data_IF_432541575488
#
_entry.id   IF_432541575488
#
_cell.length_a   1.000
_cell.length_b   1.000
_cell.length_c   1.000
_cell.angle_alpha   90.00
_cell.angle_beta   90.00
_cell.angle_gamma   90.00
#
_symmetry.space_group_name_H-M   'P 1'
#
loop_
_entity.id
_entity.type
_entity.pdbx_description
1 polymer ?
#
# COMPACT_ATOMS: atom_id res chain seq x y z
N UNK A 1 -11.63 1.32 7.73
CA UNK A 1 -10.75 2.09 8.18
C UNK A 1 -10.87 3.62 9.16
N UNK A 2 -11.53 4.65 8.12
CA UNK A 2 -12.09 5.78 8.81
C UNK A 2 -12.89 5.73 9.99
N UNK A 3 -13.96 5.31 9.81
CA UNK A 3 -15.10 4.63 10.82
C UNK A 3 -14.20 4.16 12.10
N UNK A 4 -13.42 3.33 12.12
CA UNK A 4 -12.80 2.80 13.50
C UNK A 4 -11.16 3.87 14.03
N UNK A 5 -10.95 5.30 13.63
CA UNK A 5 -10.28 5.89 13.58
C UNK A 5 -11.09 6.77 14.07
N UNK A 6 -12.28 7.03 14.08
CA UNK A 6 -13.10 8.60 13.84
C UNK A 6 -13.31 9.61 12.87
N UNK A 7 -12.27 9.46 11.77
CA UNK A 7 -12.37 10.05 10.38
C UNK A 7 -13.48 9.80 9.53
N UNK A 8 -14.02 10.71 9.17
CA UNK A 8 -15.26 11.07 8.19
C UNK A 8 -14.70 10.44 6.76
N UNK A 9 -15.10 9.31 6.33
CA UNK A 9 -14.48 9.14 4.72
C UNK A 9 -15.39 10.40 4.08
N UNK A 10 -13.69 10.91 3.35
CA UNK A 10 -14.46 11.47 1.33
C UNK A 10 -13.60 11.12 0.45
N UNK A 11 -14.24 11.07 -0.61
CA UNK A 11 -13.66 10.82 -1.70
C UNK A 11 -12.33 11.15 -2.23
N UNK A 12 -12.31 12.38 -1.95
CA UNK A 12 -10.96 13.32 -2.16
C UNK A 12 -10.17 12.41 -1.36
N UNK A 13 -10.07 11.74 -0.53
CA UNK A 13 -8.79 10.77 -0.09
C UNK A 13 -8.07 9.55 -0.56
N UNK A 14 -8.99 9.60 -2.08
CA UNK A 14 -8.21 8.69 -2.94
C UNK A 14 -8.25 9.30 -4.50
N UNK A 15 -8.01 10.81 -4.21
CA UNK A 15 -7.50 11.65 -5.42
C UNK A 15 -6.43 12.38 -4.92
N UNK A 16 -5.71 12.78 -5.91
CA UNK A 16 -4.42 13.90 -5.68
C UNK A 16 -3.89 14.31 -6.96
N UNK A 17 -3.72 15.78 -7.05
CA UNK A 17 -2.86 16.48 -7.78
C UNK A 17 -1.87 15.85 -8.71
N UNK A 18 -1.29 15.66 -9.93
CA UNK A 18 0.09 15.36 -10.68
C UNK A 18 0.94 16.29 -10.40
N UNK A 19 1.83 15.48 -9.90
CA UNK A 19 3.25 16.54 -9.92
C UNK A 19 3.75 16.40 -8.29
N UNK A 20 5.16 16.95 -8.24
CA UNK A 20 5.78 17.35 -6.96
C UNK A 20 4.43 18.30 -5.88
N UNK A 21 5.01 17.30 -4.57
CA UNK A 21 4.51 18.69 -3.22
C UNK A 21 5.63 19.25 -3.12
N UNK A 22 5.47 20.42 -2.41
CA UNK A 22 6.23 21.09 -1.40
C UNK A 22 6.41 19.94 0.16
N UNK A 23 6.35 18.96 -0.08
CA UNK A 23 5.97 18.13 1.79
C UNK A 23 6.73 16.70 1.14
N UNK A 24 6.71 16.20 -0.49
CA UNK A 24 7.73 15.86 -0.68
C UNK A 24 8.73 15.15 0.23
N UNK A 25 9.43 16.04 -0.15
CA UNK A 25 10.61 16.43 1.12
C UNK A 25 11.53 15.68 -0.11
N UNK A 26 13.59 15.69 0.44
CA UNK A 26 14.52 14.87 0.07
C UNK A 26 14.18 13.63 -0.76
N UNK A 27 13.53 12.70 -0.31
CA UNK A 27 13.02 11.28 -1.09
C UNK A 27 12.63 11.81 -1.88
N UNK A 28 11.50 12.57 -2.40
CA UNK A 28 10.72 12.49 -3.55
C UNK A 28 11.66 11.97 -5.13
N UNK A 29 12.79 12.69 -5.19
CA UNK A 29 13.21 12.45 -6.89
C UNK A 29 13.55 10.86 -6.91
N UNK A 30 13.75 10.10 -5.89
CA UNK A 30 14.05 8.54 -5.51
C UNK A 30 12.96 7.78 -5.25
N UNK A 31 11.61 8.36 -4.86
CA UNK A 31 11.00 7.50 -4.47
C UNK A 31 9.51 7.48 -4.90
N UNK A 32 9.21 8.97 -5.45
CA UNK A 32 7.76 9.48 -5.39
C UNK A 32 7.97 9.57 -7.61
N UNK A 33 8.54 8.88 -7.85
CA UNK A 33 8.27 9.02 -9.35
C UNK A 33 7.12 8.88 -9.91
N UNK A 34 6.30 7.39 -9.11
CA UNK A 34 4.96 7.14 -9.53
C UNK A 34 3.74 8.08 -8.97
N UNK A 35 3.89 8.72 -7.95
CA UNK A 35 2.81 9.80 -7.12
C UNK A 35 2.65 10.16 -8.32
N UNK A 36 4.04 11.27 -8.46
CA UNK A 36 4.02 12.38 -9.65
C UNK A 36 2.90 12.14 -10.46
N UNK A 37 3.31 10.97 -11.08
CA UNK A 37 2.31 10.64 -12.56
C UNK A 37 0.75 10.07 -12.43
N UNK A 38 0.73 10.57 -10.87
CA UNK A 38 -1.10 9.36 -10.89
C UNK A 38 -1.77 10.37 -10.18
N UNK A 39 -3.04 9.97 -10.25
CA UNK A 39 -3.80 11.36 -9.39
C UNK A 39 -4.49 10.09 -8.41
N UNK A 40 -4.42 8.78 -8.28
CA UNK A 40 -5.18 8.31 -7.09
C UNK A 40 -4.78 6.93 -7.75
N UNK A 41 -5.47 6.14 -6.60
CA UNK A 41 -5.03 4.44 -6.30
C UNK A 41 -4.98 3.76 -7.65
N UNK A 42 -4.22 2.81 -8.27
CA UNK A 42 -4.64 2.05 -9.30
C UNK A 42 -5.62 0.94 -8.42
N UNK A 43 -6.52 0.24 -10.15
CA UNK A 43 -7.02 -1.00 -9.26
C UNK A 43 -6.17 -1.82 -8.85
N UNK A 44 -6.75 -2.78 -8.33
CA UNK A 44 -5.95 -4.02 -7.70
C UNK A 44 -5.81 -4.81 -8.80
N UNK A 45 -4.79 -5.68 -8.71
CA UNK A 45 -4.44 -6.76 -10.05
C UNK A 45 -3.81 -8.21 -8.92
N UNK A 46 -4.31 -9.67 -9.59
CA UNK A 46 -3.31 -9.88 -9.21
C UNK A 46 -2.59 -10.50 -9.79
N UNK A 47 -1.26 -10.34 -9.41
CA UNK A 47 0.02 -11.05 -10.25
C UNK A 47 0.45 -12.19 -9.97
N UNK A 48 0.16 -12.52 -11.02
CA UNK A 48 1.02 -14.42 -10.98
C UNK A 48 2.61 -14.68 -10.59
N UNK A 49 2.92 -14.34 -9.37
CA UNK A 49 3.78 -14.14 -8.93
C UNK A 49 4.55 -15.28 -8.55
N UNK A 50 5.74 -15.86 -9.22
CA UNK A 50 6.71 -17.25 -8.68
C UNK A 50 7.68 -16.98 -8.19
N UNK A 51 8.04 -16.39 -6.80
CA UNK A 51 9.31 -16.47 -5.92
C UNK A 51 10.47 -17.57 -6.73
N UNK A 52 11.85 -16.97 -7.52
CA UNK A 52 12.80 -17.68 -7.80
C UNK A 52 13.56 -18.18 -6.35
N UNK A 53 13.77 -19.92 -6.78
CA UNK A 53 14.06 -20.66 -5.62
C UNK A 53 14.93 -19.77 -4.90
N UNK A 54 16.23 -19.00 -5.41
CA UNK A 54 16.88 -18.23 -4.39
C UNK A 54 16.50 -18.03 -3.13
N UNK A 55 15.41 -16.95 -2.95
CA UNK A 55 14.48 -16.39 -1.99
C UNK A 55 13.89 -17.02 -1.50
N UNK A 56 13.57 -18.63 -0.97
CA UNK A 56 12.88 -19.50 -0.70
C UNK A 56 12.99 -19.50 0.48
N UNK A 57 14.37 -19.26 1.10
CA UNK A 57 14.61 -19.49 2.41
C UNK A 57 14.32 -17.65 3.68
N UNK A 58 14.45 -16.61 2.73
CA UNK A 58 14.27 -15.62 3.14
C UNK A 58 12.60 -15.70 3.23
N UNK A 59 11.92 -15.61 2.21
CA UNK A 59 10.34 -16.03 2.30
C UNK A 59 9.75 -16.87 3.47
N UNK A 60 10.54 -18.17 3.52
CA UNK A 60 10.24 -18.80 4.97
C UNK A 60 10.25 -18.54 6.20
N UNK A 61 11.54 -17.43 6.05
CA UNK A 61 11.95 -16.85 7.36
C UNK A 61 11.07 -15.96 7.85
N UNK A 62 10.46 -15.11 6.81
CA UNK A 62 9.41 -13.86 7.18
C UNK A 62 7.74 -14.39 7.32
N UNK A 63 7.73 -15.42 6.93
CA UNK A 63 6.00 -16.06 6.81
C UNK A 63 6.01 -16.27 7.61
N UNK A 64 6.19 -16.47 8.75
CA UNK A 64 5.52 -16.37 10.00
C UNK A 64 5.21 -15.39 10.97
N UNK A 65 5.75 -14.34 10.36
CA UNK A 65 5.89 -13.24 10.90
C UNK A 65 4.68 -12.38 10.43
N UNK A 66 4.37 -12.75 9.05
CA UNK A 66 3.78 -11.96 8.29
C UNK A 66 2.05 -12.51 8.65
N UNK A 67 2.63 -13.79 9.04
CA UNK A 67 0.92 -14.66 8.94
C UNK A 67 0.40 -14.01 10.93
N UNK A 68 1.12 -14.09 11.69
CA UNK A 68 0.93 -13.07 12.84
C UNK A 68 0.61 -11.50 12.62
N UNK A 69 0.67 -10.80 12.01
CA UNK A 69 0.69 -9.56 11.79
C UNK A 69 -0.82 -9.73 10.32
N UNK A 70 -0.66 -10.19 9.47
CA UNK A 70 -2.02 -11.05 9.02
C UNK A 70 -3.82 -11.17 9.58
N UNK A 71 -3.14 -11.80 11.02
CA UNK A 71 -4.14 -12.40 11.85
C UNK A 71 -4.98 -11.30 12.31
N UNK A 72 -4.25 -10.19 13.01
CA UNK A 72 -4.28 -8.73 13.75
C UNK A 72 -5.38 -7.86 12.06
N UNK A 73 -4.76 -8.10 11.30
CA UNK A 73 -5.12 -7.08 9.91
C UNK A 73 -6.98 -6.53 10.14
N UNK A 74 -7.59 -5.70 10.05
CA UNK A 74 -8.61 -4.88 9.78
C UNK A 74 -8.89 -5.90 8.73
N UNK A 75 -10.41 -6.52 9.29
CA UNK A 75 -11.10 -6.97 8.31
C UNK A 75 -12.36 -6.51 7.56
N UNK A 76 -12.74 -5.98 6.50
CA UNK A 76 -13.46 -4.91 6.05
C UNK A 76 -14.50 -5.24 6.21
N UNK A 77 -15.26 -4.32 7.09
CA UNK A 77 -17.19 -4.61 7.84
C UNK A 77 -17.98 -4.65 6.48
N UNK A 78 -18.71 -6.23 6.36
CA UNK A 78 -19.35 -6.69 5.46
C UNK A 78 -20.79 -5.46 5.66
N UNK A 79 -20.94 -4.69 5.06
CA UNK A 79 -22.54 -4.05 5.06
C UNK A 79 -23.61 -5.20 4.33
#
# INVERSE_FOLDING_TARGET
LCERVGIDFTSDMLCWPPGTRDTDGVWAPHWYSEVEKTTGFQPYTYANTSIDEKWNKIYESCLPDFELLNSYRMKPQIK
#
